data_IF_731119526441
#
_entry.id   IF_731119526441
#
_cell.length_a   1.000
_cell.length_b   1.000
_cell.length_c   1.000
_cell.angle_alpha   90.00
_cell.angle_beta   90.00
_cell.angle_gamma   90.00
#
_symmetry.space_group_name_H-M   'P 1'
#
loop_
_entity.id
_entity.type
_entity.pdbx_description
1 polymer ?
#
# COMPACT_ATOMS: atom_id res chain seq x y z
N UNK A 1 17.11 -10.04 -20.86
CA UNK A 1 15.58 -10.53 -20.24
C UNK A 1 15.12 -9.23 -19.30
N UNK A 2 13.92 -8.94 -19.63
CA UNK A 2 13.51 -7.24 -18.74
C UNK A 2 13.72 -8.08 -17.47
N UNK A 3 13.98 -7.53 -16.14
CA UNK A 3 13.60 -7.72 -14.98
C UNK A 3 12.10 -7.46 -14.60
N UNK A 4 11.87 -8.97 -14.10
CA UNK A 4 10.27 -8.89 -13.50
C UNK A 4 9.81 -8.27 -12.36
N UNK A 5 8.96 -6.92 -12.68
CA UNK A 5 9.37 -6.43 -11.57
C UNK A 5 7.23 -6.36 -11.29
N UNK A 6 7.44 -5.98 -9.96
CA UNK A 6 5.94 -6.30 -9.79
C UNK A 6 5.47 -5.14 -8.97
N UNK A 7 4.61 -4.37 -9.81
CA UNK A 7 4.05 -2.84 -9.22
C UNK A 7 2.45 -3.44 -8.15
N UNK A 8 2.54 -2.65 -7.11
CA UNK A 8 1.74 -3.05 -6.34
C UNK A 8 1.19 -1.66 -6.16
N UNK A 9 -0.25 -1.49 -6.48
CA UNK A 9 -0.89 -0.06 -6.40
C UNK A 9 -1.98 -0.44 -4.89
N UNK A 10 -1.63 0.43 -4.12
CA UNK A 10 -2.81 0.51 -2.84
C UNK A 10 -3.64 1.53 -3.27
N UNK A 11 -5.01 1.73 -2.98
CA UNK A 11 -6.11 2.63 -3.56
C UNK A 11 -6.81 2.18 -2.13
N UNK A 12 -6.82 3.56 -0.88
CA UNK A 12 -7.14 3.52 0.22
C UNK A 12 -8.45 4.54 0.71
N UNK A 13 -9.92 4.07 1.02
CA UNK A 13 -10.35 5.36 1.32
C UNK A 13 -10.11 5.53 2.75
N UNK A 14 -10.58 7.16 2.86
CA UNK A 14 -10.27 7.82 4.22
C UNK A 14 -11.61 8.47 4.34
N UNK A 15 -12.73 7.99 3.43
CA UNK A 15 -14.12 8.85 3.67
C UNK A 15 -14.71 8.20 5.00
N UNK A 16 -15.40 9.03 5.52
CA UNK A 16 -15.90 8.58 6.88
C UNK A 16 -16.93 7.31 6.91
N UNK A 17 -17.41 6.74 5.93
CA UNK A 17 -18.20 5.27 5.41
C UNK A 17 -17.09 4.44 6.15
N UNK A 18 -15.90 4.44 5.99
CA UNK A 18 -14.92 3.66 6.86
C UNK A 18 -15.19 3.60 8.68
N UNK A 19 -16.47 4.33 8.67
CA UNK A 19 -16.39 4.49 10.39
C UNK A 19 -16.57 2.57 11.50
N UNK A 20 -15.15 2.53 11.65
CA UNK A 20 -15.41 0.95 12.12
C UNK A 20 -14.31 0.39 11.27
N UNK A 21 -14.19 0.08 10.41
CA UNK A 21 -13.41 -0.60 9.55
C UNK A 21 -12.04 -0.04 9.55
N UNK A 22 -11.46 1.31 9.94
CA UNK A 22 -10.19 1.66 9.32
C UNK A 22 -8.76 0.88 9.88
N UNK A 23 -9.49 0.12 10.63
CA UNK A 23 -8.60 -0.39 11.83
C UNK A 23 -7.77 -1.60 10.90
N UNK A 24 -9.14 -2.18 10.49
CA UNK A 24 -9.35 -4.06 9.80
C UNK A 24 -8.66 -3.34 8.02
N UNK A 25 -8.91 -1.82 7.52
CA UNK A 25 -7.99 -1.63 6.64
C UNK A 25 -6.44 -1.30 6.55
N UNK A 26 -6.18 -0.71 7.19
CA UNK A 26 -4.85 -0.42 7.93
C UNK A 26 -3.99 -1.79 8.51
N UNK A 27 -4.44 -2.44 9.30
CA UNK A 27 -3.97 -4.03 9.35
C UNK A 27 -4.34 -4.43 8.00
N UNK A 28 -5.11 -4.56 7.31
CA UNK A 28 -4.86 -5.38 6.08
C UNK A 28 -3.61 -5.10 5.19
N UNK A 29 -3.61 -4.10 4.61
CA UNK A 29 -2.82 -3.24 4.00
C UNK A 29 -1.12 -3.14 4.65
N UNK A 30 -1.02 -3.25 6.13
CA UNK A 30 0.31 -3.71 6.59
C UNK A 30 0.29 -5.46 6.43
N UNK A 31 -0.61 -6.14 7.08
CA UNK A 31 -0.18 -7.53 6.74
C UNK A 31 0.09 -7.67 5.18
N UNK A 32 -0.53 -7.20 4.04
CA UNK A 32 0.07 -7.64 2.68
C UNK A 32 1.40 -6.70 2.43
N UNK A 33 1.78 -5.86 3.02
CA UNK A 33 2.77 -5.29 2.56
C UNK A 33 3.74 -6.28 3.62
N UNK A 34 3.91 -6.95 4.52
CA UNK A 34 4.68 -7.67 5.41
C UNK A 34 5.10 -8.57 4.29
N UNK A 35 3.91 -9.57 3.40
CA UNK A 35 3.97 -11.03 2.86
C UNK A 35 4.73 -10.69 1.60
N UNK A 36 4.79 -9.49 1.07
CA UNK A 36 5.15 -8.96 0.23
C UNK A 36 6.59 -8.76 0.17
N UNK A 37 7.14 -8.04 1.27
CA UNK A 37 8.63 -8.30 1.48
C UNK A 37 9.26 -9.30 1.71
N UNK A 38 8.28 -10.44 2.08
CA UNK A 38 9.18 -11.62 2.18
C UNK A 38 9.10 -12.48 0.42
N UNK A 39 8.46 -12.28 -0.34
CA UNK A 39 8.47 -12.86 -1.38
C UNK A 39 9.81 -12.63 -2.52
N UNK A 40 10.08 -13.53 -3.05
CA UNK A 40 11.56 -13.20 -4.23
C UNK A 40 10.98 -12.61 -5.52
N UNK A 41 11.40 -11.06 -5.65
CA UNK A 41 11.24 -10.07 -6.65
C UNK A 41 11.79 -8.76 -6.27
N UNK A 42 11.36 -8.01 -7.33
CA UNK A 42 11.75 -6.75 -7.30
C UNK A 42 10.02 -6.05 -7.20
N UNK A 43 10.07 -5.20 -6.38
CA UNK A 43 8.29 -5.03 -6.05
C UNK A 43 8.35 -3.66 -5.92
N UNK A 44 7.31 -2.69 -6.45
CA UNK A 44 7.40 -1.00 -6.49
C UNK A 44 6.19 -1.01 -5.98
N UNK A 45 6.09 -0.22 -4.70
CA UNK A 45 4.33 0.21 -4.62
C UNK A 45 4.17 1.58 -4.39
N UNK A 46 3.21 1.93 -5.21
CA UNK A 46 2.32 3.23 -4.79
C UNK A 46 0.87 3.05 -3.54
N UNK A 47 1.17 3.97 -2.77
CA UNK A 47 -0.30 4.00 -2.36
C UNK A 47 -0.90 5.47 -2.08
N UNK A 48 -2.23 5.32 -2.74
CA UNK A 48 -2.93 6.40 -2.67
C UNK A 48 -4.05 6.50 -1.27
N UNK A 49 -3.92 7.63 -0.61
CA UNK A 49 -5.29 7.62 0.05
C UNK A 49 -6.29 8.70 -0.87
N UNK A 50 -7.67 8.32 -0.53
CA UNK A 50 -8.87 9.10 -1.14
C UNK A 50 -10.41 9.10 -0.37
N UNK A 51 -10.83 10.56 -0.35
CA UNK A 51 -12.01 10.40 -0.12
C UNK A 51 -12.90 12.02 -0.61
N UNK A 52 -12.64 13.47 -0.66
CA UNK A 52 -13.10 14.57 -1.46
C UNK A 52 -11.56 15.05 -2.41
N UNK A 53 -10.65 14.12 -2.17
CA UNK A 53 -9.10 14.87 -2.81
C UNK A 53 -8.65 13.32 -3.19
N UNK A 54 -7.24 13.32 -3.37
CA UNK A 54 -6.33 12.29 -3.23
C UNK A 54 -5.08 12.87 -2.36
N UNK A 55 -4.35 11.72 -1.72
CA UNK A 55 -3.41 11.87 -0.80
C UNK A 55 -2.44 10.39 -1.39
N UNK A 56 -1.15 11.01 -1.85
CA UNK A 56 -0.03 10.20 -1.94
C UNK A 56 1.10 9.68 -1.10
N UNK A 57 0.79 8.57 -0.52
CA UNK A 57 1.69 7.71 0.44
C UNK A 57 3.00 7.59 0.35
N UNK A 58 2.95 6.78 -1.18
CA UNK A 58 4.24 6.18 -1.44
C UNK A 58 4.28 5.95 -2.94
N UNK A 59 5.20 6.74 -3.60
CA UNK A 59 5.30 7.37 -5.32
C UNK A 59 6.38 6.03 -5.85
N UNK A 60 6.00 4.98 -6.23
CA UNK A 60 6.81 4.15 -6.84
C UNK A 60 7.87 3.23 -6.23
N UNK A 61 7.47 3.35 -5.08
CA UNK A 61 8.73 3.21 -3.84
C UNK A 61 9.11 1.45 -3.80
N UNK A 62 10.33 0.82 -3.40
CA UNK A 62 11.08 0.11 -3.66
C UNK A 62 10.31 -0.27 -1.99
N UNK A 63 9.17 -1.61 -2.00
CA UNK A 63 8.62 -2.59 -0.93
C UNK A 63 9.21 -2.32 0.04
N UNK A 64 10.69 -2.14 0.29
CA UNK A 64 12.01 -2.41 1.32
C UNK A 64 12.07 -1.10 1.95
N UNK A 65 11.62 0.00 1.22
CA UNK A 65 11.43 1.44 1.50
C UNK A 65 9.91 1.69 2.32
N UNK A 66 9.08 1.10 2.16
CA UNK A 66 7.78 1.44 2.67
C UNK A 66 7.46 0.81 4.03
N UNK A 67 6.96 1.87 4.61
CA UNK A 67 6.86 2.28 5.77
C UNK A 67 5.26 1.94 6.17
N UNK A 68 5.54 0.76 7.10
CA UNK A 68 3.38 1.22 8.05
C UNK A 68 2.85 2.00 8.16
N UNK A 69 1.65 2.04 8.30
CA UNK A 69 0.43 3.47 8.01
C UNK A 69 0.37 2.72 9.63
N UNK A 70 -0.74 3.92 10.27
CA UNK A 70 -0.94 3.51 11.74
C UNK A 70 -2.65 4.59 11.53
#
# INVERSE_FOLDING_TARGET
MAAKITELVFILDKSGSMSGLERDTIGGFNSMLAKQKEEPGEVIVTTVLFDHGYELLHDRTNIQGVRLIT
#
